data_IF_051060521937
#
_entry.id   IF_051060521937
#
_cell.length_a   1.000
_cell.length_b   1.000
_cell.length_c   1.000
_cell.angle_alpha   90.00
_cell.angle_beta   90.00
_cell.angle_gamma   90.00
#
_symmetry.space_group_name_H-M   'P 1'
#
loop_
_entity.id
_entity.type
_entity.pdbx_description
1 polymer ?
#
# COMPACT_ATOMS: atom_id res chain seq x y z
N UNK A 1 14.13 13.31 77.71
CA UNK A 1 13.56 12.92 76.51
C UNK A 1 12.79 13.63 75.89
N UNK A 2 13.53 14.66 74.65
CA UNK A 2 12.63 15.35 74.10
C UNK A 2 12.74 15.50 72.04
N UNK A 3 12.21 14.70 71.55
CA UNK A 3 12.48 13.91 70.94
C UNK A 3 12.09 15.39 69.22
N UNK A 4 13.20 15.80 68.37
CA UNK A 4 12.50 16.98 67.23
C UNK A 4 12.53 15.89 66.14
N UNK A 5 11.47 16.35 65.44
CA UNK A 5 11.39 15.59 64.31
C UNK A 5 11.95 16.25 63.45
N UNK A 6 13.11 15.61 62.35
CA UNK A 6 14.08 16.39 61.42
C UNK A 6 12.93 16.47 60.14
N UNK A 7 12.02 17.17 59.49
CA UNK A 7 11.62 17.58 58.34
C UNK A 7 12.60 17.48 57.34
N UNK A 8 12.57 16.34 56.23
CA UNK A 8 12.93 16.52 55.04
C UNK A 8 12.65 17.43 54.12
N UNK A 9 13.10 18.42 53.49
CA UNK A 9 12.29 19.03 52.22
C UNK A 9 12.93 18.27 51.24
N UNK A 10 11.74 17.89 50.38
CA UNK A 10 12.06 17.01 49.35
C UNK A 10 12.05 17.95 47.84
N UNK A 11 13.33 18.79 47.55
CA UNK A 11 12.92 19.37 46.44
C UNK A 11 13.23 18.29 45.48
N UNK A 12 11.63 18.73 45.03
CA UNK A 12 11.33 18.11 43.77
C UNK A 12 11.52 18.38 42.31
N UNK A 13 13.11 18.14 41.99
CA UNK A 13 13.26 18.26 40.30
C UNK A 13 12.26 18.16 39.81
N UNK A 14 11.26 19.05 39.00
CA UNK A 14 10.54 19.37 38.07
C UNK A 14 11.07 19.08 36.67
N UNK A 15 11.66 17.87 36.06
CA UNK A 15 12.54 17.89 34.68
C UNK A 15 10.97 18.30 33.82
N UNK A 16 10.99 19.42 33.54
CA UNK A 16 10.24 19.52 32.07
C UNK A 16 10.88 19.35 30.89
N UNK A 17 10.00 18.17 30.59
CA UNK A 17 10.95 17.26 29.59
C UNK A 17 10.53 18.49 28.29
N UNK A 18 11.25 18.63 27.52
CA UNK A 18 11.37 19.27 26.37
C UNK A 18 10.57 18.51 25.39
N UNK A 19 9.24 18.22 25.24
CA UNK A 19 8.78 17.46 24.46
C UNK A 19 9.07 18.15 22.96
N UNK A 20 10.07 16.90 22.17
CA UNK A 20 10.60 16.91 20.75
C UNK A 20 9.72 16.74 20.39
N UNK A 21 8.68 17.40 19.22
CA UNK A 21 7.86 17.36 18.42
C UNK A 21 8.37 16.99 16.92
N UNK A 22 9.21 15.71 16.96
CA UNK A 22 9.32 14.99 15.26
C UNK A 22 8.54 15.68 14.02
N UNK A 23 8.98 16.58 13.21
CA UNK A 23 9.01 16.79 12.46
C UNK A 23 8.68 15.90 11.49
N UNK A 24 8.13 15.49 10.23
CA UNK A 24 8.07 14.45 9.64
C UNK A 24 9.24 14.61 8.37
N UNK A 25 10.09 14.00 8.08
CA UNK A 25 11.37 14.32 7.26
C UNK A 25 10.65 14.63 5.81
N UNK A 26 11.46 15.55 5.04
CA UNK A 26 11.05 15.67 4.01
C UNK A 26 10.46 14.24 3.14
N UNK A 27 11.66 13.20 3.18
CA UNK A 27 11.35 12.15 2.54
C UNK A 27 10.34 11.08 2.63
N UNK A 28 9.75 11.33 4.29
CA UNK A 28 8.52 10.75 4.60
C UNK A 28 7.17 11.45 4.30
N UNK A 29 7.48 12.53 4.07
CA UNK A 29 6.20 13.52 3.45
C UNK A 29 6.24 13.14 1.68
N UNK A 30 7.02 13.00 0.87
CA UNK A 30 7.55 12.57 -0.38
C UNK A 30 6.59 11.52 -0.57
N UNK A 31 7.15 9.81 0.58
CA UNK A 31 6.69 8.71 0.53
C UNK A 31 5.18 9.00 1.00
N UNK A 32 4.53 9.41 1.40
CA UNK A 32 2.85 9.60 2.26
C UNK A 32 2.24 9.81 1.26
N UNK A 33 3.15 10.72 0.11
CA UNK A 33 1.84 11.69 -0.98
C UNK A 33 2.11 10.86 -1.83
N UNK A 34 3.46 9.65 -1.99
CA UNK A 34 3.62 8.64 -3.47
C UNK A 34 2.23 7.44 -3.16
N UNK A 35 1.88 7.71 -1.70
CA UNK A 35 1.20 6.24 -1.10
C UNK A 35 -0.38 6.81 -1.51
N UNK A 36 -0.55 8.29 -1.35
CA UNK A 36 -1.84 8.89 -1.27
C UNK A 36 -2.37 9.10 -2.67
N UNK A 37 -1.34 9.03 -4.07
CA UNK A 37 -1.15 9.29 -5.08
C UNK A 37 -2.07 7.95 -5.55
N UNK A 38 -0.96 6.95 -5.44
CA UNK A 38 -1.21 5.69 -5.59
C UNK A 38 -2.81 5.18 -5.30
N UNK A 39 -3.27 5.39 -4.14
CA UNK A 39 -4.37 4.93 -3.61
C UNK A 39 -5.61 5.83 -4.41
N UNK A 40 -5.03 7.59 -4.89
CA UNK A 40 -6.03 7.66 -5.78
C UNK A 40 -5.92 7.20 -7.28
N UNK A 41 -4.77 6.97 -7.80
CA UNK A 41 -4.69 6.29 -9.20
C UNK A 41 -5.40 4.61 -9.13
N UNK A 42 -5.24 4.11 -8.24
CA UNK A 42 -5.90 2.52 -8.13
C UNK A 42 -7.44 2.65 -7.89
N UNK A 43 -8.11 3.71 -7.19
CA UNK A 43 -9.59 3.76 -7.47
C UNK A 43 -9.82 4.40 -8.25
N UNK A 44 -9.47 5.99 -9.07
CA UNK A 44 -9.71 6.24 -10.19
C UNK A 44 -9.44 6.24 -11.55
N UNK A 45 -8.05 6.16 -11.84
CA UNK A 45 -7.87 5.59 -13.18
C UNK A 45 -8.09 4.38 -13.95
N UNK A 46 -8.98 4.52 -15.32
CA UNK A 46 -8.87 3.63 -16.15
C UNK A 46 -7.94 3.04 -17.21
N UNK A 47 -6.97 4.07 -16.62
CA UNK A 47 -5.82 3.81 -17.79
C UNK A 47 -6.16 3.85 -19.47
N UNK A 48 -7.07 5.43 -19.41
CA UNK A 48 -7.38 5.14 -20.97
C UNK A 48 -8.12 3.76 -21.40
N UNK A 49 -8.97 3.58 -20.62
CA UNK A 49 -9.94 1.84 -20.82
C UNK A 49 -11.06 2.03 -22.04
N UNK A 50 -11.27 1.97 -22.97
CA UNK A 50 -12.43 2.28 -23.76
C UNK A 50 -13.46 0.83 -23.50
N UNK A 51 -13.46 -0.06 -22.23
CA UNK A 51 -14.21 -1.21 -22.46
C UNK A 51 -15.28 -0.62 -21.76
N UNK A 52 -16.48 -0.76 -21.67
CA UNK A 52 -17.47 -0.68 -20.67
C UNK A 52 -17.48 -1.62 -19.51
N UNK A 53 -17.15 -1.04 -18.61
CA UNK A 53 -17.03 -1.60 -17.25
C UNK A 53 -18.48 -2.78 -16.94
N UNK A 54 -18.13 -3.76 -16.20
CA UNK A 54 -19.35 -4.05 -15.78
C UNK A 54 -20.53 -3.16 -14.77
N UNK A 55 -20.32 -1.95 -14.60
CA UNK A 55 -21.65 -1.22 -14.00
C UNK A 55 -21.30 -0.35 -14.64
N UNK A 56 -20.85 0.13 -15.70
CA UNK A 56 -21.12 1.28 -16.91
C UNK A 56 -20.75 2.51 -16.68
N UNK A 57 -19.58 2.22 -15.72
CA UNK A 57 -18.63 3.16 -15.27
C UNK A 57 -16.84 3.01 -15.69
N UNK A 58 -15.88 3.31 -16.60
CA UNK A 58 -14.87 2.82 -16.63
C UNK A 58 -14.09 1.79 -15.95
N UNK A 59 -13.45 1.07 -16.47
CA UNK A 59 -12.76 0.19 -15.11
C UNK A 59 -11.90 0.47 -14.64
N UNK A 60 -11.39 0.61 -13.41
CA UNK A 60 -10.08 0.86 -12.35
C UNK A 60 -9.96 0.17 -11.46
N UNK A 61 -8.78 -0.18 -10.79
CA UNK A 61 -7.85 -1.59 -10.35
C UNK A 61 -9.29 -1.59 -8.81
N UNK A 62 -9.97 -0.85 -8.48
CA UNK A 62 -10.98 -0.89 -7.43
C UNK A 62 -12.05 -1.79 -7.88
N UNK A 63 -12.38 -1.72 -9.14
CA UNK A 63 -13.91 -2.60 -9.84
C UNK A 63 -13.56 -3.92 -9.53
N UNK A 64 -12.23 -4.73 -9.68
CA UNK A 64 -12.31 -5.83 -8.78
C UNK A 64 -11.93 -5.88 -7.54
N UNK A 65 -10.91 -4.92 -7.21
CA UNK A 65 -9.95 -4.97 -5.77
C UNK A 65 -10.89 -4.33 -5.36
N UNK A 66 -12.08 -4.40 -4.46
CA UNK A 66 -12.54 -3.92 -3.67
C UNK A 66 -11.96 -3.23 -2.18
N UNK A 67 -12.70 -2.54 -1.61
CA UNK A 67 -11.98 -2.11 -0.13
C UNK A 67 -10.33 -1.41 -0.48
N UNK A 68 -10.06 -0.97 -1.07
CA UNK A 68 -8.67 -0.57 -1.78
C UNK A 68 -8.04 -2.09 -1.72
N UNK A 69 -8.55 -3.03 -2.32
CA UNK A 69 -7.40 -3.73 -2.50
C UNK A 69 -7.27 -4.85 -1.07
N UNK A 70 -8.35 -4.43 0.65
CA UNK A 70 -7.51 -5.17 1.45
C UNK A 70 -8.75 -6.36 2.04
N UNK A 71 -9.62 -6.29 0.99
CA UNK A 71 -10.24 -7.50 1.21
C UNK A 71 -10.13 -8.37 -0.23
N UNK A 72 -10.90 -9.76 0.29
CA UNK A 72 -11.14 -10.41 -1.61
C UNK A 72 -11.91 -9.54 -2.67
N UNK A 73 -11.25 -9.46 -3.63
CA UNK A 73 -11.55 -8.94 -4.76
C UNK A 73 -12.64 -10.04 -5.44
N UNK A 74 -13.51 -9.80 -6.47
CA UNK A 74 -13.94 -10.30 -7.75
C UNK A 74 -13.98 -10.15 -8.99
N UNK A 75 -13.88 -10.86 -9.63
CA UNK A 75 -14.01 -10.66 -10.82
C UNK A 75 -15.37 -10.48 -11.73
N UNK A 76 -15.44 -9.93 -12.63
CA UNK A 76 -16.88 -9.58 -13.87
C UNK A 76 -17.61 -10.97 -13.79
N UNK A 77 -17.01 -11.93 -14.10
CA UNK A 77 -17.47 -13.85 -13.93
C UNK A 77 -17.73 -14.27 -12.68
N UNK A 78 -17.59 -13.16 -11.57
CA UNK A 78 -17.93 -13.70 -10.43
C UNK A 78 -17.25 -14.43 -9.49
N UNK A 79 -15.84 -14.82 -10.27
CA UNK A 79 -14.54 -15.51 -9.69
C UNK A 79 -14.15 -14.41 -8.70
N UNK A 80 -13.81 -15.17 -7.52
CA UNK A 80 -13.01 -14.49 -6.15
C UNK A 80 -11.10 -14.38 -6.40
N UNK A 81 -10.47 -13.53 -6.52
CA UNK A 81 -9.37 -12.77 -6.18
C UNK A 81 -8.90 -12.32 -5.02
N UNK A 82 -7.51 -12.61 -4.99
CA UNK A 82 -6.78 -12.36 -3.67
C UNK A 82 -7.14 -10.74 -3.26
N UNK A 83 -6.68 -10.76 -2.41
CA UNK A 83 -6.63 -9.75 -1.50
C UNK A 83 -5.32 -8.81 -1.94
N UNK A 84 -4.93 -7.35 -1.37
CA UNK A 84 -3.48 -6.85 -2.01
C UNK A 84 -2.84 -7.00 -0.30
N UNK A 85 -3.21 -7.46 0.58
CA UNK A 85 -2.56 -6.89 1.43
C UNK A 85 -1.18 -8.05 1.85
N UNK A 86 -0.62 -8.52 1.29
CA UNK A 86 0.27 -8.60 1.13
C UNK A 86 1.46 -9.01 -0.38
N UNK A 87 0.48 -8.05 -1.53
CA UNK A 87 0.96 -8.31 -2.79
C UNK A 87 2.37 -7.69 -2.79
N UNK A 88 3.00 -6.70 -2.12
CA UNK A 88 4.34 -6.01 -2.34
C UNK A 88 5.15 -6.54 -1.33
N UNK A 89 4.89 -7.88 -0.61
CA UNK A 89 5.39 -9.20 0.76
C UNK A 89 6.17 -9.89 -0.12
N UNK A 90 5.43 -10.61 -1.44
CA UNK A 90 5.51 -11.67 -1.82
C UNK A 90 6.23 -11.69 -3.69
N UNK A 91 6.26 -10.27 -4.08
CA UNK A 91 7.49 -10.60 -5.20
C UNK A 91 8.45 -9.98 -4.92
N UNK A 92 9.69 -10.35 -6.16
CA UNK A 92 9.08 -11.30 -7.22
C UNK A 92 8.79 -13.00 -7.07
N UNK A 93 8.12 -13.22 -7.97
CA UNK A 93 7.65 -14.36 -7.71
C UNK A 93 7.21 -15.52 -9.42
N UNK A 94 7.59 -16.68 -9.49
CA UNK A 94 7.11 -17.41 -10.88
C UNK A 94 5.96 -17.42 -11.22
N UNK A 95 5.02 -16.37 -12.26
CA UNK A 95 3.77 -16.60 -13.02
C UNK A 95 3.50 -17.75 -13.82
N UNK A 96 2.75 -18.65 -13.57
CA UNK A 96 2.25 -20.16 -14.32
C UNK A 96 2.09 -19.52 -15.65
N UNK A 97 1.16 -18.48 -15.56
CA UNK A 97 0.48 -17.79 -16.47
C UNK A 97 1.57 -17.18 -17.77
N UNK A 98 3.05 -16.81 -17.54
CA UNK A 98 4.23 -15.98 -18.33
C UNK A 98 5.06 -17.04 -18.55
N UNK A 99 4.87 -17.91 -18.25
CA UNK A 99 6.18 -19.17 -18.07
C UNK A 99 7.38 -18.49 -17.15
N UNK A 100 7.43 -17.62 -16.66
CA UNK A 100 8.40 -16.77 -15.89
C UNK A 100 8.33 -15.83 -14.96
N UNK A 101 9.59 -15.70 -13.95
CA UNK A 101 9.51 -14.82 -12.74
C UNK A 101 9.15 -13.39 -13.62
N UNK A 102 8.26 -12.88 -12.35
CA UNK A 102 8.03 -11.36 -12.48
C UNK A 102 8.29 -10.34 -11.12
N UNK A 103 8.32 -9.27 -11.16
CA UNK A 103 8.33 -8.00 -10.90
C UNK A 103 6.59 -7.91 -10.01
N UNK A 104 6.30 -7.02 -8.98
CA UNK A 104 5.50 -6.30 -8.91
C UNK A 104 4.91 -5.78 -10.04
N UNK A 105 5.99 -4.79 -10.43
CA UNK A 105 5.35 -3.65 -11.48
C UNK A 105 5.01 -4.67 -12.47
N UNK A 106 5.42 -5.15 -12.91
CA UNK A 106 5.17 -6.38 -13.67
C UNK A 106 3.66 -7.12 -13.82
N UNK A 107 3.48 -7.44 -13.02
CA UNK A 107 1.71 -7.96 -12.18
C UNK A 107 1.02 -6.87 -12.38
N UNK A 108 0.94 -5.20 -11.59
CA UNK A 108 0.34 -4.44 -12.28
C UNK A 108 0.51 -3.67 -13.89
N UNK A 109 1.05 -4.01 -14.46
CA UNK A 109 1.15 -3.79 -16.07
C UNK A 109 0.12 -4.63 -17.31
N UNK A 110 0.90 -6.25 -16.25
CA UNK A 110 -0.07 -7.28 -17.02
C UNK A 110 -1.55 -7.15 -16.42
N UNK A 111 -1.92 -6.71 -15.27
CA UNK A 111 -3.85 -6.16 -14.31
C UNK A 111 -4.72 -5.26 -15.36
N UNK A 112 -3.38 -4.17 -16.11
CA UNK A 112 -3.88 -3.08 -16.12
C UNK A 112 -3.99 -3.31 -17.80
N UNK A 113 -2.97 -4.02 -18.63
CA UNK A 113 -3.44 -4.74 -20.00
C UNK A 113 -4.79 -5.11 -20.34
N UNK A 114 -4.57 -6.44 -19.13
CA UNK A 114 -5.31 -7.72 -19.50
C UNK A 114 -6.44 -7.50 -18.43
N UNK A 115 -7.00 -7.28 -17.65
CA UNK A 115 -7.89 -7.09 -16.56
C UNK A 115 -8.66 -5.70 -17.11
N UNK A 116 -7.78 -4.75 -16.87
CA UNK A 116 -8.36 -2.78 -17.15
C UNK A 116 -8.53 -3.10 -18.72
N UNK A 117 -8.06 -3.68 -19.62
CA UNK A 117 -7.67 -3.27 -20.41
C UNK A 117 -7.67 -1.98 -21.12
N UNK A 118 -6.53 -1.18 -20.62
CA UNK A 118 -5.79 -0.21 -20.70
C UNK A 118 -4.15 0.12 -20.54
N UNK A 119 -3.75 1.47 -21.05
CA UNK A 119 -2.18 1.26 -21.48
C UNK A 119 -1.49 1.37 -20.23
N UNK A 120 -0.46 0.26 -19.96
CA UNK A 120 0.09 0.26 -18.53
C UNK A 120 1.29 1.73 -18.49
N UNK A 121 1.20 1.79 -16.97
CA UNK A 121 2.25 3.01 -16.57
C UNK A 121 3.85 2.20 -17.03
N UNK A 122 4.78 3.11 -17.68
CA UNK A 122 5.90 2.64 -17.99
C UNK A 122 6.31 2.36 -16.43
N UNK A 123 7.73 1.12 -16.76
CA UNK A 123 8.59 0.91 -15.89
C UNK A 123 9.37 1.95 -15.49
N UNK A 124 9.59 2.71 -14.28
CA UNK A 124 10.19 3.37 -13.59
C UNK A 124 9.56 5.05 -13.68
N UNK A 125 7.95 4.93 -13.79
CA UNK A 125 7.24 5.91 -13.98
C UNK A 125 7.07 6.46 -12.79
N UNK A 126 6.60 7.40 -12.40
CA UNK A 126 6.11 8.10 -11.33
C UNK A 126 4.63 7.42 -11.03
N UNK A 127 4.00 6.95 -11.86
CA UNK A 127 2.57 6.37 -11.99
C UNK A 127 2.96 5.10 -11.31
N UNK A 128 3.93 4.30 -12.00
CA UNK A 128 4.09 3.03 -11.63
C UNK A 128 5.01 3.15 -9.64
N UNK A 129 5.98 4.39 -9.61
CA UNK A 129 5.98 4.35 -8.05
C UNK A 129 5.13 4.35 -7.07
N UNK A 130 4.14 5.58 -7.59
CA UNK A 130 3.07 5.91 -6.78
C UNK A 130 1.96 4.58 -6.70
N UNK A 131 1.80 3.91 -7.26
CA UNK A 131 1.01 2.05 -6.97
C UNK A 131 2.04 1.03 -6.03
N UNK A 132 3.26 1.14 -6.90
CA UNK A 132 3.90 0.17 -5.73
C UNK A 132 3.54 0.71 -4.62
N UNK A 133 4.07 2.48 -4.28
CA UNK A 133 4.14 2.55 -2.50
C UNK A 133 2.17 2.71 -2.25
N UNK A 134 1.99 2.37 -2.79
CA UNK A 134 0.31 2.38 -2.13
C UNK A 134 0.41 0.72 -2.05
N UNK A 135 0.79 -0.41 -2.99
CA UNK A 135 0.65 -1.41 -2.74
C UNK A 135 1.88 -2.46 -1.41
N UNK A 136 2.61 -0.80 -1.45
CA UNK A 136 3.56 -1.27 0.04
C UNK A 136 3.10 -0.90 0.76
N UNK A 137 2.32 0.32 1.29
CA UNK A 137 1.54 0.62 2.65
C UNK A 137 0.21 -0.79 2.89
N UNK A 138 -0.06 -1.06 1.65
CA UNK A 138 -1.38 -2.02 2.17
C UNK A 138 -0.54 -3.13 2.29
N UNK A 139 0.79 -3.55 2.51
CA UNK A 139 1.59 -5.03 2.79
C UNK A 139 2.53 -4.25 4.08
N UNK A 140 2.30 -3.38 4.66
CA UNK A 140 2.98 -2.72 5.84
C UNK A 140 2.49 -3.91 7.17
N UNK A 141 4.16 -4.39 7.70
CA UNK A 141 4.03 -5.89 9.20
C UNK A 141 4.32 -6.87 8.33
N UNK A 142 3.68 -6.89 7.08
CA UNK A 142 4.34 -8.56 6.30
C UNK A 142 5.46 -9.17 6.31
N UNK A 143 5.73 -10.29 6.75
CA UNK A 143 6.99 -10.66 6.41
C UNK A 143 7.37 -10.40 4.66
N UNK A 144 8.25 -10.71 4.44
CA UNK A 144 8.87 -10.54 2.94
C UNK A 144 8.98 -12.31 2.86
N UNK A 145 8.69 -12.49 1.84
CA UNK A 145 8.12 -13.63 1.56
C UNK A 145 8.05 -14.20 0.05
N UNK A 146 9.48 -13.74 -0.72
CA UNK A 146 9.42 -13.87 -2.13
C UNK A 146 9.12 -15.35 -2.62
N UNK A 147 8.27 -15.28 -3.67
CA UNK A 147 7.19 -16.29 -3.90
C UNK A 147 6.16 -17.06 -3.38
N UNK A 148 5.83 -16.27 -2.18
CA UNK A 148 4.59 -16.50 -1.20
C UNK A 148 3.88 -16.36 -2.54
N UNK A 149 2.51 -17.29 -1.31
CA UNK A 149 0.86 -17.11 -1.63
C UNK A 149 0.07 -16.00 -1.54
N UNK A 150 -0.42 -15.18 -2.70
CA UNK A 150 -1.47 -14.33 -2.72
C UNK A 150 -2.29 -14.57 -1.27
N UNK A 151 -3.11 -13.60 -0.59
CA UNK A 151 -3.81 -13.52 0.63
C UNK A 151 -5.25 -13.36 -0.14
#
# INVERSE_FOLDING_TARGET
MINQPRIRILVGVIALGLATTAFASPASVALSQAVKKGAHIFNTDSFGSHEPSFHGRHTTCSSCHIDGGRVMGRLPNGKRIPSLVNAAAIFPRYSPKLHKVITLETQIRHCVANGLMGHPPAYGSQTMADLVSYLGSLAHGQRIMIGGKPR
#
